data_IF_504433271384
#
_entry.id   IF_504433271384
#
_cell.length_a   1.000
_cell.length_b   1.000
_cell.length_c   1.000
_cell.angle_alpha   90.00
_cell.angle_beta   90.00
_cell.angle_gamma   90.00
#
_symmetry.space_group_name_H-M   'P 1'
#
loop_
_entity.id
_entity.type
_entity.pdbx_description
1 polymer ?
#
# COMPACT_ATOMS: atom_id res chain seq x y z
N UNK A 1 -28.15 11.10 38.83
CA UNK A 1 -28.53 9.63 38.10
C UNK A 1 -28.96 10.00 37.12
N UNK A 2 -29.83 11.13 36.70
CA UNK A 2 -30.30 11.21 35.24
C UNK A 2 -29.65 11.93 34.36
N UNK A 3 -28.87 13.38 35.07
CA UNK A 3 -27.48 13.75 34.26
C UNK A 3 -26.69 12.89 33.71
N UNK A 4 -25.91 11.91 34.72
CA UNK A 4 -24.82 11.05 34.32
C UNK A 4 -25.78 9.77 33.07
N UNK A 5 -26.75 9.82 33.20
CA UNK A 5 -26.93 8.91 31.86
C UNK A 5 -27.41 9.76 31.09
N UNK A 6 -28.00 10.80 30.88
CA UNK A 6 -27.62 11.88 30.02
C UNK A 6 -26.40 11.55 28.98
N UNK A 7 -25.16 12.26 29.38
CA UNK A 7 -23.95 12.33 29.21
C UNK A 7 -23.74 11.11 29.11
N UNK A 8 -23.68 9.61 29.61
CA UNK A 8 -23.44 8.45 29.01
C UNK A 8 -24.31 7.71 27.40
N UNK A 9 -25.68 8.37 27.81
CA UNK A 9 -26.11 8.49 26.46
C UNK A 9 -25.68 9.68 25.04
N UNK A 10 -25.04 11.09 25.57
CA UNK A 10 -24.50 11.25 24.60
C UNK A 10 -23.05 11.24 23.89
N UNK A 11 -22.23 10.11 25.00
CA UNK A 11 -20.91 10.02 24.67
C UNK A 11 -21.38 8.32 23.64
N UNK A 12 -22.19 7.63 24.13
CA UNK A 12 -22.66 6.53 23.03
C UNK A 12 -23.06 7.13 21.90
N UNK A 13 -24.18 7.90 22.09
CA UNK A 13 -24.21 8.55 20.42
C UNK A 13 -23.29 9.14 19.77
N UNK A 14 -22.24 9.67 20.29
CA UNK A 14 -21.52 10.48 19.77
C UNK A 14 -20.53 9.08 19.57
N UNK A 15 -20.13 8.27 20.07
CA UNK A 15 -18.91 7.31 19.85
C UNK A 15 -19.82 6.26 18.09
N UNK A 16 -21.72 5.89 18.00
CA UNK A 16 -21.71 5.71 17.26
C UNK A 16 -21.82 6.64 15.72
N UNK A 17 -21.99 7.82 16.17
CA UNK A 17 -21.98 8.48 14.68
C UNK A 17 -20.38 8.29 14.32
N UNK A 18 -19.76 8.72 15.05
CA UNK A 18 -18.47 8.40 14.71
C UNK A 18 -18.18 7.23 14.09
N UNK A 19 -18.22 5.67 14.31
CA UNK A 19 -17.98 4.69 13.82
C UNK A 19 -19.24 4.28 12.73
N UNK A 20 -20.08 5.38 12.45
CA UNK A 20 -21.18 5.13 10.98
C UNK A 20 -20.45 6.11 10.08
N UNK A 21 -19.63 7.51 10.17
CA UNK A 21 -19.04 8.31 9.86
C UNK A 21 -17.79 7.44 9.45
N UNK A 22 -17.53 6.59 10.04
CA UNK A 22 -16.03 5.73 9.64
C UNK A 22 -16.61 4.39 8.62
N UNK A 23 -17.66 4.02 8.70
CA UNK A 23 -17.85 3.11 8.00
C UNK A 23 -18.61 3.57 6.84
N UNK A 24 -18.94 4.64 6.66
CA UNK A 24 -19.79 5.36 5.65
C UNK A 24 -19.52 5.46 3.78
N UNK A 25 -17.79 4.99 3.58
CA UNK A 25 -17.15 5.17 2.44
C UNK A 25 -17.31 3.65 2.46
N UNK A 26 -17.10 2.82 2.54
CA UNK A 26 -17.26 1.15 2.83
C UNK A 26 -19.02 0.69 2.42
N UNK A 27 -19.84 1.71 2.68
CA UNK A 27 -21.10 1.11 2.62
C UNK A 27 -21.42 2.28 1.19
N UNK A 28 -20.50 2.91 0.89
CA UNK A 28 -20.86 4.01 -0.41
C UNK A 28 -20.21 2.45 -1.50
N UNK A 29 -18.92 1.99 -1.62
CA UNK A 29 -18.60 0.99 -2.13
C UNK A 29 -19.87 -0.07 -2.19
N UNK A 30 -20.12 -0.56 -1.33
CA UNK A 30 -21.12 -1.48 -1.26
C UNK A 30 -22.34 -1.54 -2.35
N UNK A 31 -22.81 0.01 -2.47
CA UNK A 31 -23.89 -0.19 -2.82
C UNK A 31 -23.56 0.88 -4.18
N UNK A 32 -22.60 1.89 -4.78
CA UNK A 32 -22.62 1.70 -5.62
C UNK A 32 -21.37 1.51 -6.94
N UNK A 33 -20.09 0.70 -5.99
CA UNK A 33 -19.23 0.26 -7.01
C UNK A 33 -19.22 -1.30 -6.86
N UNK A 34 -20.20 -2.20 -7.25
CA UNK A 34 -20.52 -3.64 -7.59
C UNK A 34 -19.90 -4.00 -8.52
N UNK A 35 -18.90 -4.80 -8.82
CA UNK A 35 -18.73 -6.13 -9.78
C UNK A 35 -19.89 -6.32 -10.77
N UNK A 36 -19.58 -5.97 -11.93
CA UNK A 36 -20.83 -6.96 -12.74
C UNK A 36 -20.08 -8.26 -13.23
N UNK A 37 -20.66 -9.10 -12.39
CA UNK A 37 -19.89 -10.17 -12.65
C UNK A 37 -20.07 -11.43 -14.10
N UNK A 38 -18.61 -11.25 -14.77
CA UNK A 38 -18.93 -11.85 -15.92
C UNK A 38 -17.98 -13.34 -15.79
N UNK A 39 -17.64 -13.98 -16.53
CA UNK A 39 -17.35 -15.44 -16.70
C UNK A 39 -15.87 -14.98 -16.91
N UNK A 40 -14.86 -15.94 -16.28
CA UNK A 40 -13.42 -15.92 -16.78
C UNK A 40 -13.46 -17.28 -17.33
N UNK A 41 -13.14 -17.15 -18.72
CA UNK A 41 -12.49 -18.56 -19.94
C UNK A 41 -10.96 -19.21 -19.50
N UNK A 42 -10.19 -18.48 -18.30
CA UNK A 42 -8.74 -18.63 -18.50
C UNK A 42 -8.98 -20.21 -17.66
N UNK A 43 -7.37 -20.70 -17.77
CA UNK A 43 -7.85 -22.54 -17.85
C UNK A 43 -6.40 -22.35 -16.88
N UNK A 44 -6.03 -22.38 -15.64
CA UNK A 44 -4.70 -22.27 -14.95
C UNK A 44 -3.68 -23.67 -15.45
N UNK A 45 -2.62 -23.45 -15.62
CA UNK A 45 -1.47 -24.25 -16.14
C UNK A 45 -0.48 -24.81 -14.69
N UNK A 46 -0.58 -24.08 -14.06
CA UNK A 46 -0.44 -24.22 -11.88
C UNK A 46 -1.26 -24.94 -11.59
N UNK A 47 -0.66 -26.20 -10.77
CA UNK A 47 -1.81 -26.84 -9.99
C UNK A 47 -2.68 -26.03 -9.07
N UNK A 48 -3.32 -26.21 -7.94
CA UNK A 48 -4.47 -25.48 -7.21
C UNK A 48 -3.52 -24.90 -6.36
N UNK A 49 -2.74 -25.78 -5.78
CA UNK A 49 -1.54 -25.62 -4.07
C UNK A 49 -1.13 -24.67 -4.30
N UNK A 50 -0.93 -24.31 -5.46
CA UNK A 50 0.36 -22.87 -6.25
C UNK A 50 -1.04 -21.70 -6.53
N UNK A 51 -2.15 -22.09 -6.99
CA UNK A 51 -3.05 -20.46 -7.27
C UNK A 51 -3.40 -19.70 -6.35
N UNK A 52 -3.66 -18.59 -6.90
CA UNK A 52 -4.41 -18.14 -6.17
C UNK A 52 -5.09 -17.01 -6.64
N UNK A 53 -6.42 -16.09 -6.31
CA UNK A 53 -8.00 -15.93 -6.34
C UNK A 53 -7.44 -14.91 -7.78
N UNK A 54 -7.66 -14.78 -8.42
CA UNK A 54 -7.23 -13.62 -10.05
C UNK A 54 -7.73 -11.99 -9.33
N UNK A 55 -9.10 -11.91 -8.60
CA UNK A 55 -9.31 -10.64 -8.13
C UNK A 55 -8.50 -10.26 -6.94
N UNK A 56 -7.31 -10.94 -6.46
CA UNK A 56 -6.34 -10.28 -5.11
C UNK A 56 -5.72 -9.01 -5.85
N UNK A 57 -5.02 -9.47 -7.68
CA UNK A 57 -4.53 -8.44 -7.82
C UNK A 57 -4.86 -7.45 -7.78
N UNK A 58 -6.73 -6.76 -7.92
CA UNK A 58 -6.97 -5.67 -7.55
C UNK A 58 -7.41 -5.06 -6.19
N UNK A 59 -7.42 -6.52 -5.55
CA UNK A 59 -7.37 -6.12 -3.86
C UNK A 59 -6.62 -6.10 -2.88
N UNK A 60 -5.31 -6.14 -3.41
CA UNK A 60 -4.14 -5.83 -2.88
C UNK A 60 -3.80 -4.56 -2.83
N UNK A 61 -4.27 -4.16 -4.44
CA UNK A 61 -3.92 -3.10 -4.44
C UNK A 61 -4.10 -1.70 -2.65
N UNK A 62 -5.38 -1.70 -2.41
CA UNK A 62 -5.78 -1.20 -1.05
C UNK A 62 -4.65 -0.99 -0.45
N UNK A 63 -4.26 -2.09 -0.49
CA UNK A 63 -2.95 -2.33 0.83
C UNK A 63 -1.35 -1.70 0.37
N UNK A 64 -0.90 -2.01 -0.59
CA UNK A 64 -0.16 -0.99 -1.21
C UNK A 64 -0.21 0.51 -0.96
N UNK A 65 -1.68 1.04 -1.63
CA UNK A 65 -2.27 2.41 -1.07
C UNK A 65 -1.69 3.34 0.11
N UNK A 66 -2.12 2.61 1.48
CA UNK A 66 -1.65 2.90 2.60
C UNK A 66 0.27 2.72 2.31
N UNK A 67 0.86 2.05 1.92
CA UNK A 67 2.28 2.07 1.84
C UNK A 67 2.27 3.07 1.20
N UNK A 68 2.03 3.55 -0.26
CA UNK A 68 2.32 4.94 -0.85
C UNK A 68 1.74 5.96 -0.37
N UNK A 69 0.66 6.36 0.50
CA UNK A 69 0.52 7.33 1.36
C UNK A 69 1.68 7.66 1.74
N UNK A 70 2.22 6.59 2.84
CA UNK A 70 3.49 6.66 3.67
C UNK A 70 4.68 7.49 2.80
N UNK A 71 4.60 7.15 1.94
CA UNK A 71 5.84 7.33 0.53
C UNK A 71 5.46 8.30 0.15
N UNK A 72 4.45 9.14 0.01
CA UNK A 72 3.99 10.59 -0.48
C UNK A 72 4.03 11.22 1.04
N UNK A 73 3.51 10.97 2.00
CA UNK A 73 3.89 11.39 2.99
C UNK A 73 4.85 11.65 3.57
N UNK A 74 5.93 11.28 3.69
CA UNK A 74 7.61 11.18 3.61
C UNK A 74 8.17 12.24 2.86
N UNK A 75 7.67 12.41 1.46
CA UNK A 75 8.15 13.18 0.38
C UNK A 75 7.46 14.49 0.93
N UNK A 76 6.83 15.13 1.05
CA UNK A 76 5.73 15.87 1.39
C UNK A 76 7.15 16.75 2.64
N UNK A 77 7.28 16.00 3.92
CA UNK A 77 7.84 16.56 5.02
C UNK A 77 9.17 16.61 4.96
N UNK A 78 9.68 15.82 3.35
CA UNK A 78 11.18 15.92 3.30
C UNK A 78 11.58 17.74 3.30
N UNK A 79 10.88 18.44 2.66
CA UNK A 79 11.16 19.96 2.99
C UNK A 79 9.80 20.97 2.78
N UNK A 80 8.64 20.02 3.25
CA UNK A 80 7.66 21.13 3.15
C UNK A 80 7.18 20.60 4.60
N UNK A 81 5.99 21.04 5.73
CA UNK A 81 5.77 20.45 6.85
C UNK A 81 4.55 19.77 6.22
N UNK A 82 4.02 18.91 8.01
CA UNK A 82 3.31 17.94 7.74
C UNK A 82 1.71 18.26 7.58
N UNK A 83 1.78 19.43 7.99
CA UNK A 83 0.47 20.36 7.59
C UNK A 83 0.22 20.63 5.79
N UNK A 84 1.18 20.37 5.66
CA UNK A 84 1.33 20.82 3.71
C UNK A 84 0.85 19.10 3.21
N UNK A 85 0.60 17.99 3.67
CA UNK A 85 0.15 17.16 3.28
C UNK A 85 -0.77 16.73 3.10
N UNK A 86 -1.83 16.38 2.25
CA UNK A 86 -3.50 16.47 2.21
C UNK A 86 -4.05 15.21 2.41
N UNK A 87 -4.19 15.17 3.95
CA UNK A 87 -4.71 13.82 4.46
C UNK A 87 -6.38 13.19 4.03
N UNK A 88 -7.37 14.29 3.66
CA UNK A 88 -8.57 13.78 3.52
C UNK A 88 -8.70 13.79 1.77
N UNK A 89 -7.83 14.50 1.34
CA UNK A 89 -7.54 13.85 -0.29
C UNK A 89 -6.64 12.51 -0.38
N UNK A 90 -5.75 12.24 0.71
CA UNK A 90 -5.12 10.63 0.93
C UNK A 90 -6.55 9.76 1.50
N UNK A 91 -7.39 10.25 2.06
CA UNK A 91 -8.42 9.18 2.03
C UNK A 91 -9.36 9.10 1.18
N UNK A 92 -9.70 9.96 0.73
CA UNK A 92 -10.28 10.18 -0.71
C UNK A 92 -10.15 8.93 -1.84
N UNK A 93 -8.89 9.59 -1.70
CA UNK A 93 -7.77 8.54 -2.76
C UNK A 93 -8.27 7.17 -2.59
N UNK A 94 -7.88 6.58 -1.36
CA UNK A 94 -7.79 5.44 -0.90
C UNK A 94 -9.69 4.56 -1.48
N UNK A 95 -10.39 5.40 -1.10
CA UNK A 95 -12.03 4.96 -1.41
C UNK A 95 -12.22 5.12 -2.65
N UNK A 96 -11.57 6.32 -3.48
CA UNK A 96 -12.19 6.19 -4.99
C UNK A 96 -11.55 5.56 -5.86
N UNK A 97 -9.75 4.79 -5.39
CA UNK A 97 -9.48 4.27 -6.01
C UNK A 97 -9.81 2.68 -5.12
N UNK A 98 -10.02 2.51 -4.68
CA UNK A 98 -11.13 1.00 -4.13
C UNK A 98 -12.22 0.51 -4.90
N UNK A 99 -13.33 1.95 -4.84
CA UNK A 99 -14.19 1.67 -5.55
C UNK A 99 -14.38 1.56 -7.61
N UNK A 100 -13.56 2.11 -7.55
CA UNK A 100 -12.80 1.48 -9.12
C UNK A 100 -12.57 -0.02 -9.43
N UNK A 101 -11.40 -0.42 -8.53
CA UNK A 101 -11.29 -1.58 -8.09
C UNK A 101 -12.38 -2.88 -8.35
N UNK A 102 -12.99 -2.46 -6.95
CA UNK A 102 -14.32 -2.90 -6.54
C UNK A 102 -14.93 -3.36 -8.27
N UNK A 103 -15.71 -2.51 -8.56
CA UNK A 103 -16.18 -2.78 -9.86
C UNK A 103 -15.40 -3.67 -11.37
N UNK A 104 -14.12 -3.19 -11.50
CA UNK A 104 -13.10 -3.98 -11.95
C UNK A 104 -12.97 -5.89 -11.75
N UNK A 105 -13.45 -6.03 -10.54
CA UNK A 105 -13.31 -7.30 -10.00
C UNK A 105 -13.99 -8.52 -10.67
N UNK A 106 -15.15 -7.55 -10.87
CA UNK A 106 -16.28 -8.48 -12.27
C UNK A 106 -15.60 -9.88 -12.43
N UNK A 107 -14.71 -9.01 -13.61
CA UNK A 107 -13.87 -9.93 -14.69
C UNK A 107 -13.03 -11.41 -13.91
N UNK A 108 -12.86 -10.86 -12.76
CA UNK A 108 -11.94 -12.36 -11.90
C UNK A 108 -12.10 -12.89 -10.70
N UNK A 109 -13.31 -13.02 -10.51
CA UNK A 109 -14.38 -13.82 -9.38
C UNK A 109 -14.78 -13.05 -8.16
N UNK A 110 -14.73 -11.69 -8.74
CA UNK A 110 -15.64 -10.65 -7.80
C UNK A 110 -14.87 -10.10 -6.43
N UNK A 111 -15.52 -9.70 -5.42
CA UNK A 111 -15.31 -9.13 -4.34
C UNK A 111 -15.73 -10.25 -3.20
N UNK A 112 -14.69 -10.87 -2.77
CA UNK A 112 -15.29 -11.74 -1.64
C UNK A 112 -15.36 -11.65 -0.88
N UNK A 113 -15.98 -11.90 0.67
CA UNK A 113 -16.41 -11.05 1.68
C UNK A 113 -15.29 -11.24 2.75
N UNK A 114 -14.53 -12.44 2.83
CA UNK A 114 -13.30 -12.70 3.80
C UNK A 114 -12.27 -11.41 3.53
N UNK A 115 -11.88 -11.31 1.81
CA UNK A 115 -11.17 -9.90 1.27
C UNK A 115 -11.95 -9.16 1.84
N UNK A 116 -13.03 -8.73 1.67
CA UNK A 116 -13.69 -7.39 1.95
C UNK A 116 -13.54 -7.11 3.36
N UNK A 117 -13.82 -7.58 4.22
CA UNK A 117 -13.88 -7.64 5.66
C UNK A 117 -12.46 -6.88 5.86
N UNK A 118 -11.09 -7.47 4.89
CA UNK A 118 -9.89 -7.06 5.56
C UNK A 118 -9.86 -6.01 4.80
N UNK A 119 -9.94 -5.49 3.82
CA UNK A 119 -9.46 -4.15 3.16
C UNK A 119 -10.31 -3.15 3.96
N UNK A 120 -12.13 -3.65 4.23
CA UNK A 120 -12.57 -2.25 4.65
C UNK A 120 -11.45 -2.04 6.08
N UNK A 121 -11.29 -2.80 6.69
CA UNK A 121 -11.00 -2.70 8.09
C UNK A 121 -9.72 -1.67 8.08
N UNK A 122 -8.96 -2.03 6.88
CA UNK A 122 -7.45 -1.58 6.40
C UNK A 122 -8.21 -0.24 6.09
N UNK A 123 -9.65 0.34 5.29
CA UNK A 123 -9.68 1.68 4.51
C UNK A 123 -9.95 2.42 5.84
N UNK A 124 -10.84 1.71 6.88
CA UNK A 124 -11.36 2.18 7.78
C UNK A 124 -10.11 2.77 9.45
N UNK A 125 -9.42 1.81 9.04
CA UNK A 125 -7.86 2.20 10.21
C UNK A 125 -7.45 3.37 10.08
N UNK A 126 -7.19 3.36 8.32
CA UNK A 126 -5.82 4.33 7.47
C UNK A 126 -6.95 5.44 7.82
N UNK A 127 -8.32 5.54 7.14
CA UNK A 127 -9.21 6.75 7.65
C UNK A 127 -9.03 7.53 8.74
N UNK A 128 -9.16 6.48 10.13
CA UNK A 128 -9.01 6.54 11.37
C UNK A 128 -7.53 7.83 11.37
N UNK A 129 -6.66 6.89 11.19
CA UNK A 129 -5.34 7.36 11.57
C UNK A 129 -5.20 8.77 10.49
N UNK A 130 -5.43 8.56 9.45
CA UNK A 130 -5.11 9.96 8.72
C UNK A 130 -6.36 11.20 9.12
N UNK A 131 -7.52 10.85 9.99
CA UNK A 131 -8.15 11.71 10.07
C UNK A 131 -7.13 12.73 11.79
N UNK A 132 -6.77 11.57 13.01
CA UNK A 132 -6.53 11.71 13.52
C UNK A 132 -5.04 12.85 13.69
N UNK A 133 -4.23 12.35 12.65
CA UNK A 133 -3.11 13.07 12.19
C UNK A 133 -3.34 14.29 11.78
N UNK A 134 -4.10 14.51 10.75
CA UNK A 134 -5.01 15.97 9.95
C UNK A 134 -5.37 16.69 11.46
N UNK A 135 -5.93 15.78 12.34
CA UNK A 135 -6.54 16.96 13.43
C UNK A 135 -5.68 17.33 14.29
N UNK A 136 -4.24 16.60 14.45
CA UNK A 136 -3.03 17.35 15.32
C UNK A 136 -2.58 18.26 14.37
N UNK A 137 -1.54 17.81 12.90
CA UNK A 137 -0.73 18.59 12.02
C UNK A 137 -1.40 19.82 12.17
N UNK A 138 -3.08 20.33 11.28
CA UNK A 138 -3.92 21.33 10.90
C UNK A 138 -4.03 22.17 12.09
N UNK A 139 -3.85 21.82 13.37
CA UNK A 139 -4.19 22.37 14.94
C UNK A 139 -2.80 22.76 15.49
N UNK A 140 -2.47 21.97 16.32
CA UNK A 140 -0.74 22.12 17.37
C UNK A 140 0.01 21.93 16.62
N UNK A 141 0.53 21.44 15.47
CA UNK A 141 1.57 21.28 14.45
C UNK A 141 1.35 22.26 13.58
N UNK A 142 0.23 22.67 13.17
CA UNK A 142 0.30 24.02 12.35
C UNK A 142 0.60 25.26 13.36
N UNK A 143 0.30 25.41 15.04
CA UNK A 143 1.03 26.70 15.48
C UNK A 143 2.28 25.94 15.76
N UNK A 144 3.06 25.32 15.97
CA UNK A 144 4.21 24.45 16.38
C UNK A 144 5.22 25.11 15.28
N UNK A 145 4.79 24.99 14.07
CA UNK A 145 5.19 25.07 12.39
C UNK A 145 5.36 26.92 12.49
N UNK A 146 4.44 27.52 12.85
CA UNK A 146 4.09 28.87 12.86
C UNK A 146 5.29 29.76 14.13
N UNK A 147 5.24 29.01 15.22
CA UNK A 147 6.31 29.23 16.35
C UNK A 147 7.69 29.23 15.97
N UNK A 148 7.87 27.99 15.35
CA UNK A 148 9.34 27.64 14.53
C UNK A 148 9.43 28.89 13.88
N UNK A 149 9.17 29.25 12.48
CA UNK A 149 9.13 29.99 11.89
C UNK A 149 9.97 29.23 10.39
N UNK A 150 10.36 30.02 9.43
CA UNK A 150 11.04 29.51 8.42
C UNK A 150 12.00 28.24 8.48
N UNK A 151 13.02 28.50 9.41
CA UNK A 151 14.48 27.83 9.91
C UNK A 151 13.57 26.31 10.08
N UNK A 152 13.96 25.11 9.94
CA UNK A 152 13.47 23.77 10.35
C UNK A 152 14.20 23.44 11.96
N UNK A 153 13.54 22.71 12.30
CA UNK A 153 14.02 22.05 14.05
C UNK A 153 14.71 21.06 13.54
N UNK A 154 15.46 20.51 14.56
CA UNK A 154 16.26 19.02 13.98
C UNK A 154 15.50 17.75 14.76
N UNK A 155 14.43 18.38 15.15
CA UNK A 155 13.18 17.00 15.16
C UNK A 155 12.54 17.05 13.43
N UNK A 156 12.28 18.30 13.13
CA UNK A 156 11.43 18.09 11.77
C UNK A 156 12.49 17.71 10.85
N UNK A 157 13.86 17.57 10.57
CA UNK A 157 14.25 16.70 9.58
C UNK A 157 14.68 15.13 10.01
N UNK A 158 14.75 15.15 11.75
CA UNK A 158 14.57 13.38 11.58
C UNK A 158 13.69 12.94 11.87
N UNK A 159 11.86 13.37 11.72
CA UNK A 159 11.13 12.55 11.75
C UNK A 159 10.70 12.55 10.11
N UNK A 160 11.52 13.31 9.20
CA UNK A 160 11.14 13.28 7.54
C UNK A 160 12.02 12.03 7.36
N UNK A 161 13.37 11.81 8.27
CA UNK A 161 14.06 10.88 7.63
C UNK A 161 13.22 9.50 8.04
N UNK A 162 12.82 9.21 9.51
CA UNK A 162 12.16 8.70 9.87
C UNK A 162 10.97 7.94 9.15
N UNK A 163 10.24 8.94 8.63
CA UNK A 163 9.12 8.62 7.79
C UNK A 163 9.62 7.80 6.81
N UNK A 164 10.42 8.39 6.05
CA UNK A 164 11.09 7.77 4.35
C UNK A 164 12.07 6.58 4.35
N UNK A 165 12.77 5.87 5.26
CA UNK A 165 13.15 4.77 5.77
C UNK A 165 11.98 4.29 6.27
N UNK A 166 10.67 4.74 7.13
CA UNK A 166 9.65 3.44 7.53
C UNK A 166 8.81 3.21 5.87
N UNK A 167 8.47 4.12 5.05
CA UNK A 167 8.11 4.07 3.89
C UNK A 167 8.75 3.38 2.96
N UNK A 168 9.95 2.96 2.99
CA UNK A 168 11.02 2.49 2.09
C UNK A 168 10.51 0.67 3.03
N UNK A 169 10.51 0.71 3.88
CA UNK A 169 10.82 -0.46 4.91
C UNK A 169 9.68 -1.73 4.92
N UNK A 170 8.08 -0.49 4.51
CA UNK A 170 7.11 -1.05 4.06
C UNK A 170 6.60 -1.73 3.02
N UNK A 171 7.62 -1.63 1.92
CA UNK A 171 7.00 -2.24 0.86
C UNK A 171 7.91 -3.42 0.68
N UNK A 172 8.48 -4.51 1.77
CA UNK A 172 9.00 -5.62 1.60
C UNK A 172 8.46 -6.44 3.13
N UNK A 173 8.74 -5.36 4.70
CA UNK A 173 8.37 -5.94 5.63
C UNK A 173 7.22 -5.87 5.95
N UNK A 174 6.28 -6.34 7.05
CA UNK A 174 5.37 -6.25 7.49
C UNK A 174 5.26 -5.02 8.43
N UNK A 175 4.75 -3.67 8.63
CA UNK A 175 4.91 -2.51 9.43
C UNK A 175 4.97 -3.05 10.77
N UNK A 176 4.61 -3.72 11.96
CA UNK A 176 4.67 -4.79 12.71
C UNK A 176 6.10 -4.95 13.19
N UNK A 177 6.96 -4.62 12.58
CA UNK A 177 8.25 -5.57 12.55
C UNK A 177 9.24 -4.25 12.43
N UNK A 178 8.78 -3.11 11.85
CA UNK A 178 9.38 -1.47 12.63
C UNK A 178 9.43 -1.48 13.94
N UNK A 179 10.90 -1.27 14.24
CA UNK A 179 11.40 -0.11 15.43
C UNK A 179 11.48 0.50 15.97
N UNK A 180 9.83 0.78 16.11
CA UNK A 180 8.97 2.00 16.98
C UNK A 180 9.83 2.36 17.74
N UNK A 181 10.13 1.21 18.82
CA UNK A 181 10.65 1.78 20.33
C UNK A 181 12.24 2.70 20.16
N UNK A 182 13.11 2.12 19.23
CA UNK A 182 14.31 2.54 18.66
C UNK A 182 13.58 4.24 18.26
N UNK A 183 12.77 4.03 16.81
CA UNK A 183 12.57 5.45 16.86
C UNK A 183 12.19 6.52 17.87
N UNK A 184 11.25 5.79 19.08
CA UNK A 184 10.83 7.09 20.22
C UNK A 184 12.24 7.64 20.65
N UNK A 185 13.44 6.61 20.79
CA UNK A 185 14.10 6.40 21.87
C UNK A 185 15.26 7.85 20.75
N UNK A 186 15.45 7.70 19.67
CA UNK A 186 16.33 8.77 18.98
C UNK A 186 15.98 10.12 18.75
N UNK A 187 14.04 10.27 18.56
CA UNK A 187 13.56 11.32 18.98
C UNK A 187 13.63 12.45 20.54
N UNK A 188 13.66 11.44 21.71
CA UNK A 188 14.22 12.12 22.65
C UNK A 188 15.81 11.98 22.57
N UNK A 189 16.48 11.38 21.96
CA UNK A 189 18.29 12.17 22.18
C UNK A 189 18.36 12.94 21.01
N UNK A 190 18.20 13.03 20.07
CA UNK A 190 18.30 13.90 19.16
C UNK A 190 17.64 15.58 19.21
N UNK A 191 16.71 15.33 20.13
CA UNK A 191 15.96 16.76 19.78
C UNK A 191 16.75 17.72 20.60
N UNK A 192 16.72 19.22 19.86
CA UNK A 192 16.46 19.86 20.31
C UNK A 192 16.12 20.86 21.33
N UNK A 193 16.31 21.87 21.99
CA UNK A 193 16.06 23.06 23.22
C UNK A 193 14.44 23.40 22.69
N UNK A 194 14.52 23.58 21.88
CA UNK A 194 13.02 24.57 21.11
C UNK A 194 11.96 23.97 20.90
N UNK A 195 10.90 24.61 21.40
CA UNK A 195 9.67 24.68 21.15
C UNK A 195 9.03 23.56 20.72
N UNK A 196 9.57 23.80 18.80
CA UNK A 196 9.25 22.85 18.07
C UNK A 196 9.72 20.99 17.91
N UNK A 197 11.04 20.96 19.02
CA UNK A 197 11.54 19.98 19.18
C UNK A 197 10.93 19.17 20.05
N UNK A 198 10.01 20.26 21.40
CA UNK A 198 9.80 19.50 22.43
C UNK A 198 8.57 18.86 21.85
N UNK A 199 7.52 19.83 21.28
CA UNK A 199 6.44 19.25 20.75
C UNK A 199 6.53 17.87 19.83
N UNK A 200 7.47 17.87 18.67
CA UNK A 200 8.00 16.88 17.96
C UNK A 200 7.91 15.63 19.07
N UNK A 201 8.90 15.57 19.88
CA UNK A 201 8.92 14.67 21.00
C UNK A 201 7.93 14.08 21.65
N UNK A 202 7.27 14.82 22.17
CA UNK A 202 5.95 14.39 22.68
C UNK A 202 4.90 13.91 21.92
N UNK A 203 4.30 14.38 20.62
CA UNK A 203 3.33 13.82 19.42
C UNK A 203 4.38 12.72 19.20
N UNK A 204 5.29 13.03 18.65
CA UNK A 204 5.45 11.44 17.81
C UNK A 204 6.22 10.54 18.22
N UNK A 205 6.81 11.00 19.90
CA UNK A 205 7.25 10.25 20.80
C UNK A 205 5.98 9.25 21.61
N UNK A 206 4.67 9.81 21.47
CA UNK A 206 3.76 9.34 21.96
C UNK A 206 3.22 8.05 21.04
N UNK A 207 2.56 8.61 19.74
CA UNK A 207 2.60 7.61 18.45
C UNK A 207 3.74 6.54 18.19
N UNK A 208 4.75 6.68 18.56
CA UNK A 208 5.44 5.29 18.38
C UNK A 208 5.45 5.00 19.21
N UNK A 209 5.64 5.04 20.63
CA UNK A 209 5.10 3.96 21.69
C UNK A 209 3.83 3.23 21.55
N UNK A 210 2.63 4.39 21.31
CA UNK A 210 1.42 3.34 20.78
C UNK A 210 1.60 2.74 20.11
N UNK A 211 2.62 2.85 18.76
CA UNK A 211 2.61 1.40 17.57
C UNK A 211 3.58 0.88 17.89
N UNK A 212 4.36 0.80 18.81
CA UNK A 212 5.35 -0.52 19.54
C UNK A 212 4.76 -0.95 20.02
N UNK A 213 3.88 -0.98 21.00
CA UNK A 213 2.63 -1.67 21.98
C UNK A 213 1.64 -2.59 21.47
N UNK A 214 1.43 -1.89 19.86
CA UNK A 214 0.31 -2.85 19.22
C UNK A 214 0.93 -3.32 18.10
N UNK A 215 2.30 -3.17 17.75
CA UNK A 215 2.94 -3.94 16.75
C UNK A 215 3.26 -5.12 18.06
N UNK A 216 4.09 -4.98 18.66
CA UNK A 216 4.02 -6.37 19.91
C UNK A 216 2.92 -7.17 19.52
N UNK A 217 2.05 -6.77 19.86
CA UNK A 217 0.39 -7.79 20.71
C UNK A 217 0.58 -8.40 18.47
N UNK A 218 0.59 -7.80 17.81
CA UNK A 218 0.40 -7.90 16.31
C UNK A 218 1.47 -9.27 16.31
N UNK A 219 2.73 -8.93 16.50
CA UNK A 219 4.06 -9.98 16.62
C UNK A 219 3.65 -11.04 17.22
N UNK A 220 3.09 -11.53 18.43
CA UNK A 220 2.76 -12.10 19.09
C UNK A 220 1.54 -13.09 18.28
N UNK A 221 0.54 -12.63 18.15
CA UNK A 221 -0.98 -13.09 17.39
C UNK A 221 -0.18 -14.01 15.52
N UNK A 222 0.60 -13.33 15.41
CA UNK A 222 1.52 -14.12 13.90
C UNK A 222 2.15 -15.50 14.20
N UNK A 223 3.06 -14.82 15.38
CA UNK A 223 4.03 -16.50 15.34
C UNK A 223 2.95 -17.57 16.35
N UNK A 224 1.67 -17.30 16.47
CA UNK A 224 0.85 -18.46 16.55
C UNK A 224 0.29 -19.14 15.60
N UNK A 225 -0.15 -18.17 14.87
CA UNK A 225 -0.82 -18.12 13.72
C UNK A 225 -0.41 -18.84 12.61
N UNK A 226 1.17 -18.18 12.15
CA UNK A 226 1.87 -18.55 11.52
C UNK A 226 1.67 -17.22 9.97
N UNK A 227 2.92 -16.96 9.26
CA UNK A 227 2.99 -15.77 8.50
C UNK A 227 2.48 -16.92 6.96
N UNK A 228 1.88 -15.47 6.54
CA UNK A 228 1.28 -15.78 4.96
C UNK A 228 2.49 -16.49 4.21
N UNK A 229 2.15 -17.02 2.73
CA UNK A 229 3.07 -17.53 2.17
C UNK A 229 3.87 -16.08 1.63
N UNK A 230 5.59 -16.29 1.69
CA UNK A 230 6.23 -15.40 1.10
C UNK A 230 6.79 -15.52 -0.55
N UNK A 231 6.48 -16.23 -1.12
CA UNK A 231 6.68 -17.06 -2.64
C UNK A 231 5.26 -17.12 -2.64
N UNK A 232 5.99 -17.10 -4.38
CA UNK A 232 4.56 -17.79 -5.22
C UNK A 232 5.00 -18.39 -6.55
N UNK A 233 4.40 -18.95 -7.33
CA UNK A 233 4.43 -19.81 -8.54
C UNK A 233 4.52 -19.07 -9.90
N UNK A 234 5.12 -19.39 -10.70
CA UNK A 234 4.69 -18.60 -12.19
C UNK A 234 5.38 -19.43 -13.41
N UNK A 235 4.84 -19.25 -14.63
CA UNK A 235 5.63 -20.23 -15.59
C UNK A 235 6.37 -19.11 -16.59
N UNK A 236 7.51 -18.74 -17.08
CA UNK A 236 8.48 -17.72 -17.95
C UNK A 236 8.50 -18.48 -19.06
N UNK A 237 8.84 -17.62 -19.83
CA UNK A 237 8.98 -18.07 -21.57
C UNK A 237 10.10 -17.30 -22.06
N UNK A 238 11.03 -17.37 -23.14
CA UNK A 238 12.14 -16.84 -23.94
C UNK A 238 13.46 -16.65 -23.12
N UNK A 239 13.53 -17.33 -22.34
CA UNK A 239 14.89 -16.93 -21.18
C UNK A 239 14.84 -18.39 -20.54
N UNK A 240 15.95 -18.99 -20.88
CA UNK A 240 16.63 -20.13 -20.11
C UNK A 240 17.09 -20.63 -18.50
N UNK A 241 16.95 -21.81 -18.08
CA UNK A 241 16.75 -21.66 -16.90
C UNK A 241 18.05 -21.33 -16.00
N UNK A 242 19.16 -22.05 -16.88
CA UNK A 242 20.47 -21.38 -16.19
C UNK A 242 20.37 -19.54 -15.57
N UNK A 243 19.73 -18.41 -16.42
CA UNK A 243 20.05 -17.40 -16.64
C UNK A 243 18.99 -16.54 -15.73
N UNK A 244 17.59 -17.92 -15.24
CA UNK A 244 16.61 -17.78 -14.26
C UNK A 244 16.80 -18.24 -13.12
N UNK A 245 17.96 -19.26 -12.86
CA UNK A 245 18.55 -19.91 -11.61
C UNK A 245 19.75 -18.77 -10.91
N UNK A 246 20.20 -17.71 -12.00
CA UNK A 246 21.38 -16.73 -11.66
C UNK A 246 20.43 -15.55 -10.84
N UNK A 247 19.67 -15.30 -10.47
CA UNK A 247 18.49 -14.27 -9.86
C UNK A 247 18.38 -14.82 -8.72
N UNK A 248 18.29 -13.48 -7.79
CA UNK A 248 18.49 -14.10 -6.06
C UNK A 248 17.11 -14.27 -5.79
N UNK A 249 16.73 -15.31 -5.22
CA UNK A 249 15.66 -15.27 -4.57
C UNK A 249 14.93 -16.47 -6.01
N UNK A 250 15.50 -16.39 -6.98
CA UNK A 250 14.27 -17.56 -7.92
C UNK A 250 14.92 -19.02 -7.67
N UNK A 251 14.09 -20.17 -7.44
CA UNK A 251 14.12 -20.98 -7.34
C UNK A 251 13.65 -21.29 -9.05
N UNK A 252 14.51 -22.38 -9.74
CA UNK A 252 13.44 -22.98 -10.99
C UNK A 252 13.39 -24.65 -10.65
N UNK A 253 11.82 -24.42 -11.07
CA UNK A 253 11.06 -26.17 -10.59
C UNK A 253 11.04 -26.98 -11.38
N UNK A 254 10.98 -26.46 -12.74
CA UNK A 254 10.89 -27.81 -13.61
C UNK A 254 10.72 -27.17 -15.17
N UNK A 255 10.66 -27.65 -16.44
CA UNK A 255 10.35 -27.44 -17.50
C UNK A 255 8.98 -28.04 -17.82
N UNK A 256 8.29 -26.90 -18.12
CA UNK A 256 6.90 -27.51 -19.08
C UNK A 256 6.75 -27.08 -20.41
N UNK A 257 6.05 -28.20 -21.04
CA UNK A 257 5.31 -27.39 -22.17
C UNK A 257 5.52 -26.13 -22.84
N UNK A 258 4.58 -24.68 -21.83
CA UNK A 258 4.65 -23.58 -22.05
C UNK A 258 5.40 -22.87 -22.05
N UNK A 259 6.94 -22.89 -21.63
CA UNK A 259 7.97 -22.05 -20.43
C UNK A 259 8.52 -23.40 -19.28
N UNK A 260 8.84 -22.16 -18.42
CA UNK A 260 10.11 -22.98 -17.25
C UNK A 260 8.70 -22.49 -16.09
N UNK A 261 8.81 -23.30 -15.14
CA UNK A 261 8.23 -23.18 -13.56
C UNK A 261 9.23 -22.88 -13.25
N UNK A 262 8.95 -21.58 -12.39
CA UNK A 262 9.81 -20.68 -11.39
C UNK A 262 9.35 -20.78 -9.93
N UNK A 263 9.30 -20.27 -8.97
CA UNK A 263 9.02 -19.82 -8.09
C UNK A 263 10.00 -18.30 -7.10
N UNK A 264 9.07 -17.60 -7.23
CA UNK A 264 10.00 -16.45 -6.58
C UNK A 264 9.75 -16.03 -5.67
N UNK A 265 10.44 -14.90 -4.23
CA UNK A 265 9.72 -13.83 -4.07
C UNK A 265 8.97 -12.93 -4.15
N UNK A 266 7.83 -12.34 -2.91
CA UNK A 266 6.80 -11.47 -3.62
C UNK A 266 7.01 -9.85 -2.98
N UNK A 267 6.15 -9.27 -3.47
CA UNK A 267 5.77 -7.64 -2.85
C UNK A 267 7.03 -7.39 -4.15
N UNK A 268 8.07 -6.13 -3.30
CA UNK A 268 9.12 -5.06 -3.97
C UNK A 268 9.89 -6.03 -4.78
N UNK A 269 10.46 -6.74 -4.57
CA UNK A 269 11.00 -7.95 -4.07
C UNK A 269 10.97 -8.34 -6.34
N UNK A 270 9.30 -9.24 -6.11
CA UNK A 270 8.74 -9.66 -7.38
C UNK A 270 8.77 -8.77 -8.56
N UNK A 271 8.35 -7.48 -8.15
CA UNK A 271 8.39 -6.27 -8.72
C UNK A 271 10.07 -6.24 -9.92
N UNK A 272 10.72 -6.00 -8.99
CA UNK A 272 12.43 -5.68 -9.25
C UNK A 272 12.25 -7.41 -10.54
N UNK A 273 12.15 -8.09 -9.86
CA UNK A 273 12.75 -9.59 -10.53
C UNK A 273 11.52 -9.60 -12.10
N UNK A 274 10.63 -9.28 -12.28
CA UNK A 274 10.02 -9.59 -13.28
C UNK A 274 10.12 -8.17 -14.02
N UNK A 275 10.75 -6.54 -13.95
CA UNK A 275 11.50 -5.94 -14.57
C UNK A 275 12.77 -6.56 -15.18
N UNK A 276 13.62 -6.79 -14.41
CA UNK A 276 14.66 -7.67 -14.94
C UNK A 276 13.91 -8.77 -15.97
N UNK A 277 13.49 -9.62 -15.82
CA UNK A 277 13.35 -10.83 -16.48
C UNK A 277 12.98 -10.39 -17.81
N UNK A 278 11.91 -9.27 -18.11
CA UNK A 278 11.75 -8.59 -19.09
C UNK A 278 12.50 -7.94 -20.18
N UNK A 279 13.63 -7.06 -19.28
CA UNK A 279 14.87 -6.51 -20.04
C UNK A 279 15.58 -7.70 -20.13
N UNK A 280 15.46 -8.97 -19.76
CA UNK A 280 16.26 -10.05 -20.46
C UNK A 280 15.70 -10.51 -21.34
N UNK A 281 14.71 -10.21 -21.85
CA UNK A 281 13.98 -10.67 -23.13
C UNK A 281 12.67 -12.34 -22.27
N UNK A 282 12.17 -11.90 -21.20
CA UNK A 282 11.55 -13.15 -20.80
C UNK A 282 10.22 -12.66 -20.95
N UNK A 283 9.15 -12.98 -21.42
CA UNK A 283 7.39 -13.41 -22.11
C UNK A 283 7.32 -13.77 -19.82
N UNK A 284 5.86 -13.81 -19.94
CA UNK A 284 5.19 -14.27 -18.52
C UNK A 284 4.53 -14.90 -19.02
N UNK A 285 3.58 -16.35 -18.60
CA UNK A 285 2.68 -17.13 -19.23
C UNK A 285 1.50 -17.09 -18.35
N UNK A 286 1.96 -17.02 -16.98
CA UNK A 286 1.33 -17.52 -16.08
C UNK A 286 1.72 -16.84 -14.84
N UNK A 287 1.16 -16.12 -13.89
CA UNK A 287 1.85 -16.06 -12.42
C UNK A 287 0.38 -15.97 -11.58
N UNK A 288 0.93 -17.20 -10.17
CA UNK A 288 0.30 -17.78 -9.57
C UNK A 288 -1.11 -18.24 -10.06
N UNK A 289 -1.52 -18.94 -11.01
CA UNK A 289 -2.52 -19.32 -11.75
C UNK A 289 -3.55 -18.26 -12.73
N UNK A 290 -2.95 -17.28 -12.44
CA UNK A 290 -3.67 -16.25 -13.71
C UNK A 290 -3.17 -16.03 -14.53
N UNK A 291 -3.77 -14.66 -15.58
CA UNK A 291 -3.61 -14.36 -17.03
C UNK A 291 -4.21 -12.69 -16.65
N UNK A 292 -4.39 -12.40 -15.87
CA UNK A 292 -4.39 -10.63 -15.25
C UNK A 292 -3.66 -10.26 -14.22
N UNK A 293 -3.48 -9.01 -14.56
CA UNK A 293 -2.46 -8.98 -13.20
C UNK A 293 -1.76 -7.14 -13.73
N UNK A 294 -2.54 -6.57 -12.45
CA UNK A 294 -2.46 -5.17 -12.00
C UNK A 294 -1.19 -4.71 -11.80
N UNK A 295 -0.31 -3.49 -12.43
CA UNK A 295 0.52 -2.55 -12.29
C UNK A 295 0.12 -1.16 -12.12
N UNK A 296 1.12 -0.69 -11.52
CA UNK A 296 0.93 0.66 -11.17
C UNK A 296 2.21 1.15 -11.67
N UNK A 297 1.77 2.17 -12.46
CA UNK A 297 2.71 3.25 -13.35
C UNK A 297 2.73 4.46 -12.47
N UNK A 298 3.75 5.46 -13.04
CA UNK A 298 4.10 6.90 -12.57
C UNK A 298 4.57 7.64 -14.30
N UNK A 299 3.85 8.68 -14.12
CA UNK A 299 3.98 9.33 -15.42
C UNK A 299 3.70 10.99 -15.28
N UNK A 300 4.29 11.76 -15.92
CA UNK A 300 3.86 13.06 -16.07
C UNK A 300 2.68 13.73 -16.24
N UNK A 301 1.85 12.84 -16.96
CA UNK A 301 0.44 12.83 -17.77
C UNK A 301 -0.63 13.10 -16.74
N UNK A 302 -1.13 13.27 -16.50
CA UNK A 302 -2.75 13.08 -15.93
C UNK A 302 -3.13 12.08 -15.92
N UNK A 303 -3.42 11.66 -17.34
CA UNK A 303 -3.61 10.01 -17.82
C UNK A 303 -3.37 9.16 -18.08
N UNK A 304 -3.14 7.84 -18.14
CA UNK A 304 -2.65 6.93 -18.94
C UNK A 304 -3.44 5.66 -19.81
N UNK A 305 -2.88 5.68 -21.11
CA UNK A 305 -4.22 4.63 -21.84
C UNK A 305 -4.34 3.68 -21.21
N UNK A 306 -5.53 3.24 -20.96
CA UNK A 306 -5.40 1.75 -20.32
C UNK A 306 -5.53 1.91 -18.35
N UNK A 307 -5.75 2.69 -17.73
CA UNK A 307 -5.67 2.97 -16.18
C UNK A 307 -7.24 2.93 -16.30
N UNK A 308 -7.55 2.06 -15.19
CA UNK A 308 -8.92 1.79 -14.11
C UNK A 308 -9.06 3.10 -13.24
N UNK A 309 -7.87 3.85 -12.66
CA UNK A 309 -7.79 4.63 -12.16
C UNK A 309 -6.35 5.55 -11.93
N UNK A 310 -6.52 6.89 -12.27
CA UNK A 310 -5.72 7.97 -12.24
C UNK A 310 -5.50 9.06 -11.20
N UNK A 311 -4.46 9.36 -10.00
CA UNK A 311 -4.71 9.99 -9.39
C UNK A 311 -3.02 10.98 -9.01
N UNK A 312 -3.05 11.77 -8.63
CA UNK A 312 -2.07 12.66 -8.43
C UNK A 312 -1.23 11.98 -6.88
N UNK A 313 0.34 12.04 -7.33
CA UNK A 313 0.75 11.61 -6.21
C UNK A 313 1.15 12.89 -5.54
N UNK A 314 1.26 13.09 -3.84
CA UNK A 314 1.87 14.05 -3.01
C UNK A 314 3.30 14.46 -3.30
N UNK A 315 3.88 15.50 -3.06
CA UNK A 315 5.20 15.63 -2.70
C UNK A 315 5.91 15.31 -4.31
N UNK A 316 5.37 14.97 -5.46
CA UNK A 316 6.23 14.31 -6.25
C UNK A 316 6.20 15.25 -7.93
N UNK A 317 4.88 15.85 -7.63
CA UNK A 317 4.60 16.93 -8.99
C UNK A 317 3.58 16.03 -10.55
N UNK A 318 3.57 14.64 -10.20
CA UNK A 318 3.24 13.52 -10.77
C UNK A 318 2.26 12.71 -10.74
N UNK A 319 1.57 12.06 -11.54
CA UNK A 319 1.00 11.10 -11.32
C UNK A 319 0.60 9.32 -10.94
N UNK A 320 0.11 8.62 -10.71
CA UNK A 320 -0.08 7.27 -10.53
C UNK A 320 -1.24 6.78 -11.21
N UNK A 321 -1.20 5.22 -11.94
CA UNK A 321 -1.56 5.08 -12.63
C UNK A 321 -1.87 3.21 -12.67
N UNK A 322 -3.34 3.06 -12.25
CA UNK A 322 -3.92 1.39 -12.13
C UNK A 322 -3.93 0.86 -13.49
N UNK A 323 -2.98 0.26 -13.81
CA UNK A 323 -3.19 -0.07 -15.31
C UNK A 323 -3.54 -1.86 -15.12
N UNK A 324 -4.42 -2.19 -15.53
CA UNK A 324 -4.69 -3.76 -15.65
C UNK A 324 -3.90 -4.56 -17.15
N UNK A 325 -3.34 -5.19 -16.54
CA UNK A 325 -2.50 -5.87 -17.82
C UNK A 325 -2.60 -7.55 -18.27
N UNK A 326 -2.70 -7.64 -19.74
CA UNK A 326 -2.25 -9.24 -19.77
C UNK A 326 -0.75 -9.82 -19.02
N UNK A 327 -1.03 -11.03 -18.23
CA UNK A 327 0.18 -11.64 -18.31
C UNK A 327 1.18 -11.66 -19.38
N UNK A 328 0.42 -12.25 -20.42
CA UNK A 328 1.14 -12.55 -21.88
C UNK A 328 2.09 -11.36 -22.24
N UNK A 329 1.19 -10.03 -22.00
CA UNK A 329 2.10 -8.89 -22.50
C UNK A 329 2.73 -8.41 -21.61
N UNK A 330 2.66 -8.27 -20.21
CA UNK A 330 3.19 -7.25 -19.12
C UNK A 330 4.93 -7.40 -19.56
N UNK A 331 5.66 -8.59 -20.18
CA UNK A 331 6.96 -8.37 -20.61
C UNK A 331 7.49 -7.21 -21.67
N UNK A 332 6.20 -7.13 -22.41
CA UNK A 332 6.42 -5.92 -23.61
C UNK A 332 6.08 -4.89 -22.93
N UNK A 333 4.70 -5.14 -22.20
CA UNK A 333 4.81 -3.41 -21.37
C UNK A 333 6.00 -3.16 -20.94
N UNK A 334 6.45 -3.46 -19.52
CA UNK A 334 7.67 -3.55 -18.94
C UNK A 334 8.79 -2.88 -19.64
N UNK A 335 9.29 -3.17 -20.53
CA UNK A 335 10.14 -3.50 -21.76
C UNK A 335 10.00 -1.53 -21.97
N UNK A 336 8.56 -1.40 -22.91
CA UNK A 336 8.06 -0.50 -23.59
C UNK A 336 7.78 0.36 -22.62
N UNK A 337 7.52 0.62 -21.26
CA UNK A 337 6.83 1.96 -20.72
C UNK A 337 7.60 3.35 -20.61
N UNK A 338 8.86 3.02 -20.69
CA UNK A 338 9.70 3.76 -20.47
C UNK A 338 9.53 5.08 -22.21
N UNK A 339 9.34 4.29 -22.77
CA UNK A 339 9.22 5.23 -24.68
C UNK A 339 7.95 5.90 -24.27
N UNK A 340 7.08 5.53 -23.31
CA UNK A 340 6.08 6.52 -23.14
C UNK A 340 5.52 7.28 -21.89
N UNK A 341 6.29 7.61 -21.56
CA UNK A 341 6.81 8.14 -20.30
C UNK A 341 6.29 7.74 -18.95
N UNK A 342 6.05 6.23 -19.00
CA UNK A 342 6.04 5.18 -17.99
C UNK A 342 6.90 4.92 -16.91
N UNK A 343 7.13 5.23 -15.47
CA UNK A 343 7.98 4.13 -14.94
C UNK A 343 6.99 3.46 -14.06
N UNK A 344 7.79 2.09 -14.46
CA UNK A 344 6.97 1.17 -13.29
C UNK A 344 7.21 1.37 -11.75
N UNK A 345 6.13 1.47 -11.15
CA UNK A 345 6.45 1.39 -9.70
C UNK A 345 6.29 0.09 -8.48
N UNK A 346 4.75 -0.71 -9.35
CA UNK A 346 5.14 -1.94 -8.45
C UNK A 346 3.95 -3.14 -9.37
N UNK A 347 4.32 -4.14 -9.18
CA UNK A 347 3.36 -5.33 -9.90
C UNK A 347 2.49 -5.91 -8.85
N UNK A 348 1.39 -5.96 -9.07
CA UNK A 348 0.43 -6.19 -7.41
C UNK A 348 0.13 -8.06 -7.79
N UNK A 349 1.57 -8.82 -6.75
CA UNK A 349 0.89 -10.22 -6.48
C UNK A 349 -0.45 -10.57 -5.51
N UNK A 350 -1.43 -11.15 -6.45
CA UNK A 350 -2.67 -11.88 -5.99
C UNK A 350 -1.96 -12.43 -4.05
#
# INVERSE_FOLDING_TARGET
MRWLLRKLLWLVAGLVALILCLLAPAGYVELACRPDMRADDYRPILPETDRRPEARTLLTYPEWHIVHAYDDYARVITTGDPQDYGYLSSIGGFWSSLCALSEATGDHGGFPWETKQMVYTIGVSFTAEMLMKAAYEETLGRVATWIRGDTRAPLDDLSALQAADYAEFLQQVPWYKWDFAKSAAELHETGGRGFRDRERRLALGLEYRGKAAYAGVIAQAVAQVGADALTLRMIVAGIDAERLAALPGVNVIGQRPEGIEIETPRYRELTHLLAQMAAEGAGFVEIAGNDDILVTAISGQEQATGAIFSFRRQGYGDFRHLIMVKVADLGSLLREMSGEGLTLEHVHDY
#
